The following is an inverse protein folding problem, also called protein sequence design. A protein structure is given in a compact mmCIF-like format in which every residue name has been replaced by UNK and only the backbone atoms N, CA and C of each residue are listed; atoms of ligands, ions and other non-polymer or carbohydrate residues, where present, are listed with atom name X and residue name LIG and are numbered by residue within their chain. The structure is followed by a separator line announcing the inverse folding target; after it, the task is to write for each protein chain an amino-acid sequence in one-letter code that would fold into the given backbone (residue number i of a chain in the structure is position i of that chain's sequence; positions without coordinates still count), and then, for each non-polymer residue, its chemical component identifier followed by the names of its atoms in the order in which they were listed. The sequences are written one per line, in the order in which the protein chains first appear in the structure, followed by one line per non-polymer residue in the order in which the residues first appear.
data_IF_935300906021
#
_entry.id   IF_935300906021
#
_cell.length_a   1.000
_cell.length_b   1.000
_cell.length_c   1.000
_cell.angle_alpha   90.00
_cell.angle_beta   90.00
_cell.angle_gamma   90.00
#
_symmetry.space_group_name_H-M   'P 1'
#
loop_
_entity.id
_entity.type
_entity.pdbx_description
1 polymer ?
#
# COMPACT_ATOMS: atom_id res chain seq x y z
N UNK A 1 76.46 -3.37 -20.42
CA UNK A 1 75.79 -4.47 -20.54
C UNK A 1 75.66 -4.68 -18.82
N UNK A 2 76.02 -3.68 -17.80
CA UNK A 2 74.99 -4.05 -16.44
C UNK A 2 74.12 -3.03 -15.72
N UNK A 3 73.48 -1.69 -16.64
CA UNK A 3 72.62 -0.73 -16.28
C UNK A 3 71.62 -0.80 -17.00
N UNK A 4 71.52 -1.41 -17.81
CA UNK A 4 70.45 -1.81 -19.14
C UNK A 4 68.91 -3.13 -18.03
N UNK A 5 69.89 -4.33 -17.61
CA UNK A 5 69.00 -5.03 -16.33
C UNK A 5 68.55 -4.75 -15.23
N UNK A 6 68.47 -4.24 -14.80
CA UNK A 6 68.05 -2.65 -13.71
C UNK A 6 66.89 -1.88 -13.81
N UNK A 7 66.85 -1.30 -14.94
CA UNK A 7 65.85 -1.05 -15.49
C UNK A 7 65.00 -1.67 -15.93
N UNK A 8 64.52 -3.03 -16.27
CA UNK A 8 63.52 -4.05 -16.71
C UNK A 8 63.25 -4.64 -15.25
N UNK A 9 63.50 -5.06 -14.46
CA UNK A 9 63.41 -5.51 -13.30
C UNK A 9 62.45 -4.48 -12.20
N UNK A 10 62.55 -3.14 -12.72
CA UNK A 10 61.78 -2.35 -11.66
C UNK A 10 60.27 -1.85 -12.51
N UNK A 11 60.20 -2.40 -13.65
CA UNK A 11 58.68 -2.55 -14.43
C UNK A 11 58.33 -3.36 -14.43
N UNK A 12 58.77 -4.84 -14.03
CA UNK A 12 57.84 -5.80 -13.98
C UNK A 12 57.14 -5.83 -12.37
N UNK A 13 57.44 -5.03 -11.03
CA UNK A 13 57.02 -4.95 -9.67
C UNK A 13 55.91 -4.30 -9.99
N UNK A 14 55.78 -3.34 -10.65
CA UNK A 14 54.38 -2.47 -10.74
C UNK A 14 53.13 -3.29 -11.38
N UNK A 15 53.58 -4.09 -12.08
CA UNK A 15 52.61 -4.84 -12.58
C UNK A 15 51.44 -5.82 -12.24
N UNK A 16 51.81 -6.60 -10.52
CA UNK A 16 50.73 -7.17 -10.06
C UNK A 16 50.77 -6.68 -8.85
N UNK A 17 50.01 -5.52 -8.41
CA UNK A 17 48.69 -5.22 -7.61
C UNK A 17 47.74 -6.04 -8.08
N UNK A 18 47.24 -7.05 -6.94
CA UNK A 18 45.64 -7.51 -7.00
C UNK A 18 44.97 -6.33 -7.06
N UNK A 19 44.12 -6.13 -8.00
CA UNK A 19 42.49 -5.75 -7.90
C UNK A 19 42.00 -6.70 -6.95
N UNK A 20 41.94 -5.92 -5.27
CA UNK A 20 41.52 -6.12 -4.50
C UNK A 20 39.68 -5.41 -4.86
N UNK A 21 38.98 -6.50 -5.37
CA UNK A 21 37.59 -5.78 -5.24
C UNK A 21 36.67 -6.35 -3.99
N UNK A 22 36.77 -4.81 -3.42
CA UNK A 22 35.80 -4.76 -2.29
C UNK A 22 34.68 -5.12 -2.96
N UNK A 23 34.32 -6.22 -2.60
CA UNK A 23 33.16 -7.14 -2.98
C UNK A 23 32.48 -6.29 -0.82
N UNK A 24 31.61 -5.63 -1.44
CA UNK A 24 30.91 -4.51 -0.50
C UNK A 24 30.03 -6.13 0.03
N UNK A 25 30.07 -6.65 0.93
CA UNK A 25 29.20 -7.51 1.68
C UNK A 25 28.13 -6.88 2.01
N UNK A 26 27.38 -7.09 1.41
CA UNK A 26 26.21 -6.63 1.99
C UNK A 26 25.66 -7.60 2.66
N UNK A 27 26.18 -6.98 4.39
CA UNK A 27 25.80 -7.80 5.51
C UNK A 27 24.00 -7.43 5.59
N UNK A 28 23.21 -8.67 4.76
CA UNK A 28 21.92 -8.82 5.13
C UNK A 28 21.62 -8.98 6.77
N UNK A 29 21.82 -7.75 7.51
CA UNK A 29 21.38 -7.90 8.83
C UNK A 29 20.56 -9.19 8.58
N UNK A 30 20.47 -10.61 9.12
CA UNK A 30 19.51 -11.19 9.48
C UNK A 30 18.26 -10.58 10.56
N UNK A 31 17.14 -9.73 9.96
CA UNK A 31 15.92 -9.38 11.11
C UNK A 31 15.99 -10.64 12.32
N UNK A 32 16.04 -9.75 13.37
CA UNK A 32 15.58 -9.68 14.87
C UNK A 32 14.41 -10.73 14.82
N UNK A 33 14.68 -11.54 14.95
CA UNK A 33 13.47 -12.95 15.27
C UNK A 33 12.16 -12.31 16.03
N UNK A 34 11.30 -11.78 15.66
CA UNK A 34 10.32 -10.89 16.76
C UNK A 34 8.97 -12.06 17.05
N UNK A 35 8.66 -12.95 16.80
CA UNK A 35 8.02 -14.15 16.96
C UNK A 35 8.22 -15.47 16.54
N UNK A 36 7.67 -16.10 17.45
CA UNK A 36 8.22 -17.70 17.75
C UNK A 36 6.95 -18.42 16.74
N UNK A 37 7.31 -18.39 15.51
CA UNK A 37 6.43 -18.91 15.00
C UNK A 37 6.87 -19.96 13.33
N UNK A 38 6.48 -21.01 13.67
CA UNK A 38 6.55 -22.51 12.49
C UNK A 38 5.87 -21.51 11.00
N UNK A 39 5.25 -20.71 10.59
CA UNK A 39 5.37 -20.05 9.23
C UNK A 39 5.90 -19.66 8.69
N UNK A 40 5.93 -20.35 6.99
CA UNK A 40 7.37 -20.30 6.10
C UNK A 40 7.99 -19.22 5.97
N UNK A 41 6.69 -18.11 5.79
CA UNK A 41 7.13 -16.77 5.33
C UNK A 41 6.07 -15.62 6.46
N UNK A 42 6.88 -15.07 6.75
CA UNK A 42 6.16 -13.79 7.38
C UNK A 42 6.72 -12.16 6.59
N UNK A 43 6.10 -10.86 7.07
CA UNK A 43 5.93 -9.79 6.77
C UNK A 43 5.25 -8.81 7.69
N UNK A 44 6.01 -7.92 8.35
CA UNK A 44 4.88 -6.73 9.16
C UNK A 44 5.99 -5.64 8.14
N UNK A 45 4.75 -4.86 7.53
CA UNK A 45 4.96 -3.74 7.28
C UNK A 45 4.01 -2.35 7.81
N UNK A 46 4.60 -1.32 7.56
CA UNK A 46 3.62 0.23 7.89
C UNK A 46 2.88 0.13 6.60
N UNK A 47 1.92 0.61 6.36
CA UNK A 47 0.78 0.53 5.68
C UNK A 47 1.38 1.55 4.81
N UNK A 48 1.43 3.00 5.28
CA UNK A 48 1.24 4.26 4.75
C UNK A 48 2.67 4.44 3.94
N UNK A 49 3.69 4.09 4.66
CA UNK A 49 5.27 4.80 3.77
C UNK A 49 5.36 3.07 3.08
N UNK A 50 4.74 1.68 2.88
CA UNK A 50 5.34 0.57 2.85
C UNK A 50 6.26 0.22 3.06
N UNK A 51 6.99 0.58 4.33
CA UNK A 51 8.19 0.19 5.04
C UNK A 51 8.05 -1.17 5.69
N UNK A 52 9.23 -1.90 5.20
CA UNK A 52 9.27 -3.20 6.16
C UNK A 52 9.53 -2.90 7.19
N UNK A 53 8.96 -3.36 8.13
CA UNK A 53 9.59 -3.28 9.56
C UNK A 53 10.73 -4.71 10.06
N UNK A 54 9.68 -5.72 9.59
CA UNK A 54 10.34 -6.82 9.84
C UNK A 54 9.64 -7.46 9.13
N UNK A 55 10.94 -9.00 8.90
CA UNK A 55 10.52 -10.18 7.69
C UNK A 55 11.17 -11.54 7.78
N UNK A 56 10.87 -12.26 7.75
CA UNK A 56 11.03 -13.54 7.55
C UNK A 56 10.51 -14.64 5.80
N UNK A 57 11.62 -14.85 5.64
CA UNK A 57 11.49 -15.69 3.64
C UNK A 57 9.83 -14.52 2.92
N UNK A 58 10.15 -13.28 3.34
CA UNK A 58 9.29 -12.56 2.80
C UNK A 58 9.09 -12.46 1.00
N UNK A 59 9.81 -12.92 0.47
CA UNK A 59 9.50 -12.88 -0.79
C UNK A 59 10.15 -13.93 -1.67
N UNK A 60 9.83 -14.99 -0.55
CA UNK A 60 9.24 -16.94 -1.26
C UNK A 60 8.69 -16.90 -2.20
N UNK A 61 8.30 -17.88 -3.14
CA UNK A 61 7.20 -18.26 -3.73
C UNK A 61 6.33 -19.00 -3.18
N UNK A 62 5.37 -18.76 -2.92
CA UNK A 62 4.49 -19.77 -2.01
C UNK A 62 2.80 -19.87 -2.43
N UNK A 63 2.40 -21.00 -2.51
CA UNK A 63 0.82 -21.05 -2.92
C UNK A 63 0.13 -20.62 -1.51
N UNK A 64 -1.12 -19.39 -1.56
CA UNK A 64 -1.49 -18.47 -0.79
C UNK A 64 -3.00 -18.91 -1.04
N UNK A 65 -3.38 -19.74 -1.54
CA UNK A 65 -5.26 -20.07 -1.44
C UNK A 65 -6.17 -18.66 -1.40
N UNK A 66 -7.28 -18.77 -0.70
CA UNK A 66 -8.04 -17.48 -0.61
C UNK A 66 -7.48 -16.16 -0.85
N UNK A 67 -6.03 -16.43 -0.34
CA UNK A 67 -5.11 -14.93 -0.15
C UNK A 67 -5.29 -13.88 -1.97
N UNK A 68 -5.60 -14.93 -2.93
CA UNK A 68 -5.58 -14.67 -4.26
C UNK A 68 -6.53 -13.75 -4.26
N UNK A 69 -8.25 -13.33 -3.56
CA UNK A 69 -9.23 -13.32 -3.62
C UNK A 69 -8.69 -11.77 -3.46
N UNK A 70 -7.68 -11.07 -2.90
CA UNK A 70 -7.62 -9.70 -2.63
C UNK A 70 -6.65 -9.06 -3.21
N UNK A 71 -7.05 -10.08 -4.96
CA UNK A 71 -6.38 -8.92 -5.74
C UNK A 71 -8.03 -9.10 -6.73
N UNK A 72 -8.97 -9.73 -6.40
CA UNK A 72 -10.42 -9.87 -7.26
C UNK A 72 -11.10 -8.88 -6.84
N UNK A 73 -10.61 -8.34 -4.83
CA UNK A 73 -11.37 -7.67 -4.58
C UNK A 73 -11.22 -6.10 -4.96
N UNK A 74 -9.55 -6.09 -4.82
CA UNK A 74 -9.01 -5.06 -5.48
C UNK A 74 -9.39 -4.47 -6.54
N UNK A 75 -9.77 -5.49 -7.70
CA UNK A 75 -10.03 -4.74 -9.29
C UNK A 75 -11.16 -4.94 -8.83
N UNK A 76 -12.10 -5.58 -8.25
CA UNK A 76 -13.71 -4.49 -8.26
C UNK A 76 -14.07 -3.60 -7.51
N UNK A 77 -12.99 -3.25 -6.50
CA UNK A 77 -12.71 -1.99 -5.86
C UNK A 77 -13.02 -1.00 -7.05
N UNK A 78 -11.66 -1.15 -7.62
CA UNK A 78 -10.66 0.20 -8.77
C UNK A 78 -12.09 0.06 -9.45
N UNK A 79 -13.40 -1.05 -10.40
CA UNK A 79 -13.95 -0.25 -11.21
C UNK A 79 -15.39 -0.07 -10.43
N UNK A 80 -15.98 0.19 -9.36
CA UNK A 80 -16.13 1.15 -8.35
C UNK A 80 -16.26 2.51 -8.25
N UNK A 81 -14.93 2.41 -7.79
CA UNK A 81 -14.33 3.82 -7.62
C UNK A 81 -14.36 5.16 -8.71
N UNK A 82 -13.81 3.84 -9.58
CA UNK A 82 -14.10 4.89 -11.37
C UNK A 82 -15.47 5.32 -11.74
N UNK A 83 -16.40 4.76 -11.18
CA UNK A 83 -17.95 4.68 -11.18
C UNK A 83 -17.81 3.64 -12.78
N UNK A 84 -17.47 2.76 -13.50
CA UNK A 84 -17.52 1.49 -14.45
C UNK A 84 -18.61 0.89 -14.03
N UNK A 85 -18.53 0.68 -12.82
CA UNK A 85 -19.47 -0.25 -11.85
C UNK A 85 -19.96 0.28 -11.27
N UNK A 86 -21.42 -0.56 -10.56
CA UNK A 86 -22.15 0.51 -9.10
C UNK A 86 -22.22 -1.18 -8.41
N UNK A 87 -22.43 -0.61 -7.24
CA UNK A 87 -22.51 -1.28 -6.01
C UNK A 87 -24.28 -2.17 -6.15
N UNK A 88 -25.05 -1.57 -6.41
CA UNK A 88 -26.62 -2.11 -7.01
C UNK A 88 -26.64 -2.59 -8.50
N UNK A 89 -25.29 -2.39 -9.17
CA UNK A 89 -25.36 -3.65 -10.85
C UNK A 89 -25.57 -4.84 -10.59
N UNK A 90 -26.53 -5.45 -11.39
CA UNK A 90 -27.23 -6.95 -11.86
C UNK A 90 -26.22 -7.58 -12.39
N UNK A 91 -26.03 -8.29 -11.63
CA UNK A 91 -24.33 -9.70 -12.17
C UNK A 91 -25.59 -10.93 -12.50
N UNK A 92 -25.71 -11.49 -13.72
CA UNK A 92 -26.10 -12.23 -13.58
C UNK A 92 -25.26 -13.78 -13.85
N UNK A 93 -25.18 -14.54 -12.65
CA UNK A 93 -24.80 -15.51 -12.24
C UNK A 93 -24.66 -16.73 -13.19
N UNK A 94 -23.43 -17.04 -13.72
CA UNK A 94 -23.07 -18.24 -14.98
C UNK A 94 -23.09 -19.78 -14.20
N UNK A 95 -23.16 -20.90 -14.69
CA UNK A 95 -23.41 -22.20 -14.63
C UNK A 95 -22.17 -22.25 -14.17
N UNK A 96 -20.83 -21.56 -14.64
CA UNK A 96 -19.70 -21.87 -13.90
C UNK A 96 -19.36 -21.38 -12.37
N UNK A 97 -19.80 -20.24 -12.40
CA UNK A 97 -19.87 -19.40 -11.38
C UNK A 97 -20.73 -19.91 -9.94
N UNK A 98 -22.09 -20.39 -10.04
CA UNK A 98 -22.76 -21.54 -9.48
C UNK A 98 -22.12 -22.60 -8.94
N UNK A 99 -21.50 -23.24 -10.19
CA UNK A 99 -20.63 -24.68 -10.38
C UNK A 99 -19.26 -24.79 -9.21
N UNK A 100 -18.64 -23.53 -8.60
CA UNK A 100 -17.91 -23.36 -8.18
C UNK A 100 -17.83 -24.13 -6.40
N UNK A 101 -17.11 -25.13 -6.24
CA UNK A 101 -16.46 -25.89 -5.20
C UNK A 101 -16.05 -24.81 -3.71
N UNK A 102 -15.70 -25.68 -2.85
CA UNK A 102 -14.88 -24.79 -1.42
C UNK A 102 -16.03 -24.05 -0.65
N UNK A 103 -15.31 -22.93 -0.61
CA UNK A 103 -16.44 -21.65 0.14
C UNK A 103 -17.13 -20.80 -0.91
N UNK A 104 -18.39 -21.22 -0.38
CA UNK A 104 -19.60 -20.23 -1.54
C UNK A 104 -20.81 -19.70 -0.69
N UNK A 105 -21.31 -19.42 -0.95
CA UNK A 105 -23.13 -18.25 -0.71
C UNK A 105 -23.93 -19.23 -1.45
N UNK A 106 -23.66 -20.24 -2.47
CA UNK A 106 -24.51 -21.01 -3.25
C UNK A 106 -25.41 -19.83 -4.20
N UNK A 107 -24.95 -19.23 -4.71
CA UNK A 107 -25.50 -18.92 -5.85
C UNK A 107 -26.14 -20.07 -6.76
N UNK A 108 -27.50 -19.32 -7.42
CA UNK A 108 -28.21 -19.78 -8.08
C UNK A 108 -28.08 -19.62 -9.66
N UNK A 109 -27.39 -20.46 -10.15
CA UNK A 109 -27.58 -20.57 -12.03
C UNK A 109 -28.65 -19.61 -12.62
N UNK A 110 -28.28 -18.36 -13.44
CA UNK A 110 -29.31 -17.63 -14.45
C UNK A 110 -29.78 -16.92 -13.54
N UNK A 111 -29.69 -16.30 -11.99
CA UNK A 111 -30.27 -15.71 -11.07
C UNK A 111 -29.34 -14.34 -10.95
N UNK A 112 -30.08 -13.06 -10.97
CA UNK A 112 -29.35 -11.72 -10.70
C UNK A 112 -29.15 -11.83 -9.51
N UNK A 113 -27.73 -11.04 -8.93
CA UNK A 113 -27.08 -10.67 -7.22
C UNK A 113 -26.54 -9.30 -7.99
N UNK A 114 -26.48 -8.17 -6.59
CA UNK A 114 -26.26 -6.91 -7.11
C UNK A 114 -24.46 -6.91 -6.58
N UNK A 115 -24.08 -6.53 -7.48
CA UNK A 115 -22.37 -6.44 -7.00
C UNK A 115 -22.13 -6.30 -5.23
N UNK A 116 -22.81 -5.05 -4.84
CA UNK A 116 -22.12 -5.19 -3.25
C UNK A 116 -22.51 -6.46 -3.13
N UNK A 117 -23.23 -7.31 -2.41
CA UNK A 117 -23.44 -8.44 -2.07
C UNK A 117 -22.36 -9.23 -2.51
N UNK A 118 -22.08 -9.68 -3.51
CA UNK A 118 -21.32 -10.75 -4.19
C UNK A 118 -20.03 -10.04 -3.37
N UNK A 119 -19.38 -8.75 -3.56
CA UNK A 119 -17.96 -8.68 -3.09
C UNK A 119 -17.97 -8.56 -1.47
N UNK A 120 -18.95 -8.43 -0.74
CA UNK A 120 -19.75 -8.60 0.64
C UNK A 120 -19.04 -10.06 0.90
N UNK A 121 -19.98 -10.71 0.21
CA UNK A 121 -19.54 -12.16 0.24
C UNK A 121 -18.05 -12.79 0.47
N UNK A 122 -17.53 -12.33 -1.00
CA UNK A 122 -15.80 -13.02 -1.28
C UNK A 122 -15.39 -11.84 0.55
N UNK A 123 -15.83 -10.67 0.35
CA UNK A 123 -14.51 -10.05 1.55
C UNK A 123 -14.85 -11.09 3.39
N UNK A 124 -16.13 -11.36 2.91
CA UNK A 124 -16.74 -12.07 4.64
C UNK A 124 -16.32 -13.65 4.70
N UNK A 125 -16.98 -14.31 3.45
CA UNK A 125 -17.23 -15.73 3.81
C UNK A 125 -15.86 -16.14 2.75
N UNK A 126 -15.40 -15.17 1.77
CA UNK A 126 -14.48 -16.18 1.12
C UNK A 126 -15.17 -16.79 -0.01
N UNK A 127 -16.36 -16.35 -0.86
CA UNK A 127 -17.08 -17.33 -1.23
C UNK A 127 -16.17 -17.22 -3.17
N UNK A 128 -16.54 -18.26 -3.28
CA UNK A 128 -15.58 -18.47 -4.91
C UNK A 128 -16.16 -18.74 -5.58
N UNK A 129 -17.92 -18.65 -6.01
CA UNK A 129 -18.73 -18.58 -6.70
C UNK A 129 -18.79 -17.15 -6.93
N UNK A 130 -19.16 -16.21 -6.10
CA UNK A 130 -19.02 -15.14 -6.27
C UNK A 130 -17.67 -14.59 -6.49
N UNK A 131 -16.78 -14.48 -6.53
CA UNK A 131 -15.44 -14.37 -7.29
C UNK A 131 -15.33 -14.19 -8.42
N UNK A 132 -15.85 -15.36 -9.06
CA UNK A 132 -16.31 -16.14 -10.60
C UNK A 132 -17.18 -14.81 -10.81
N UNK A 133 -17.97 -15.08 -10.72
CA UNK A 133 -19.58 -14.20 -10.70
C UNK A 133 -18.90 -12.64 -11.04
N UNK A 134 -18.22 -11.91 -10.17
CA UNK A 134 -17.21 -10.77 -10.14
C UNK A 134 -16.83 -10.63 -11.53
N UNK A 135 -15.88 -11.75 -11.39
CA UNK A 135 -14.48 -11.52 -12.53
C UNK A 135 -15.19 -11.91 -14.12
N UNK A 136 -16.19 -12.88 -14.16
CA UNK A 136 -16.89 -12.69 -15.60
C UNK A 136 -17.68 -11.59 -15.67
N UNK A 137 -18.75 -10.57 -14.81
CA UNK A 137 -19.15 -9.63 -15.12
C UNK A 137 -18.27 -8.42 -15.32
N UNK A 138 -16.97 -8.11 -14.96
CA UNK A 138 -16.19 -7.27 -14.83
C UNK A 138 -15.13 -7.41 -16.29
N UNK A 139 -14.77 -8.67 -16.63
CA UNK A 139 -14.05 -8.66 -17.92
C UNK A 139 -14.77 -9.72 -18.94
N UNK A 140 -16.08 -10.00 -18.74
CA UNK A 140 -16.16 -10.63 -19.44
C UNK A 140 -16.36 -12.01 -19.20
N UNK A 141 -15.13 -12.84 -18.70
CA UNK A 141 -14.33 -14.48 -18.34
C UNK A 141 -13.86 -14.33 -17.54
N UNK A 142 -13.61 -15.40 -16.74
CA UNK A 142 -12.38 -15.52 -15.69
C UNK A 142 -10.92 -15.30 -16.54
N UNK A 143 -10.75 -15.88 -17.62
CA UNK A 143 -9.53 -16.20 -18.44
C UNK A 143 -8.67 -14.14 -18.61
N UNK A 144 -10.01 -13.73 -19.12
CA UNK A 144 -9.61 -12.12 -19.15
C UNK A 144 -9.17 -11.58 -17.98
N UNK A 145 -9.93 -11.61 -16.96
CA UNK A 145 -9.55 -11.28 -15.14
C UNK A 145 -8.48 -11.62 -14.72
N UNK A 146 -7.83 -12.30 -15.07
CA UNK A 146 -6.64 -13.36 -14.42
C UNK A 146 -5.77 -12.55 -14.84
N UNK A 147 -6.02 -11.68 -16.72
CA UNK A 147 -4.97 -11.21 -17.18
C UNK A 147 -4.96 -10.07 -16.37
N UNK A 148 -5.82 -9.53 -16.31
CA UNK A 148 -5.99 -7.78 -15.18
C UNK A 148 -5.31 -7.96 -14.22
N UNK A 149 -5.85 -9.28 -13.68
CA UNK A 149 -4.82 -9.37 -12.20
C UNK A 149 -3.77 -9.45 -12.53
N UNK A 150 -2.94 -10.06 -13.35
CA UNK A 150 -1.42 -10.40 -13.44
C UNK A 150 -0.60 -9.04 -14.37
N UNK A 151 -1.72 -8.25 -14.72
CA UNK A 151 -0.92 -6.86 -14.80
C UNK A 151 -1.09 -5.89 -13.53
N UNK A 152 -2.38 -6.03 -12.73
CA UNK A 152 -2.47 -5.39 -12.05
C UNK A 152 -1.16 -5.76 -10.75
N UNK A 153 -1.08 -6.94 -11.02
CA UNK A 153 0.45 -7.33 -10.07
C UNK A 153 1.54 -6.75 -10.58
N UNK A 154 1.92 -6.69 -11.67
CA UNK A 154 3.20 -6.01 -12.02
C UNK A 154 2.89 -4.26 -11.56
N UNK A 155 1.85 -3.57 -12.10
CA UNK A 155 1.38 -2.38 -11.51
C UNK A 155 2.32 -1.96 -10.11
N UNK A 156 1.68 -3.10 -9.32
CA UNK A 156 1.92 -3.03 -7.89
C UNK A 156 3.41 -3.69 -7.76
N UNK A 157 4.40 -4.05 -8.62
CA UNK A 157 6.10 -4.41 -8.16
C UNK A 157 5.75 -5.91 -7.24
N UNK A 158 4.27 -6.24 -7.67
CA UNK A 158 4.37 -8.22 -7.34
C UNK A 158 5.02 -9.39 -8.35
N UNK A 159 6.65 -9.43 -7.99
CA UNK A 159 7.41 -9.50 -8.81
C UNK A 159 7.93 -11.26 -8.11
N UNK A 160 7.07 -11.88 -7.21
CA UNK A 160 6.95 -13.01 -7.16
C UNK A 160 5.39 -13.61 -6.95
N UNK A 161 4.56 -13.14 -7.51
CA UNK A 161 3.48 -13.16 -8.16
C UNK A 161 2.71 -13.54 -9.21
N UNK A 162 1.76 -14.56 -9.69
CA UNK A 162 1.21 -15.13 -10.51
C UNK A 162 -0.18 -15.57 -10.13
N UNK A 163 -1.02 -14.79 -10.50
CA UNK A 163 -2.58 -15.50 -11.01
C UNK A 163 -2.97 -16.10 -11.92
N UNK A 164 -3.44 -17.58 -11.90
CA UNK A 164 -4.58 -18.23 -12.77
C UNK A 164 -5.55 -18.59 -12.76
N UNK A 165 -6.08 -18.08 -11.51
CA UNK A 165 -7.77 -17.97 -10.99
C UNK A 165 -8.17 -16.77 -10.03
N UNK A 166 -9.15 -16.71 -10.18
CA UNK A 166 -9.73 -15.34 -8.69
C UNK A 166 -10.00 -15.93 -8.14
N UNK A 167 -10.01 -17.29 -7.40
CA UNK A 167 -10.35 -17.71 -6.08
C UNK A 167 -9.62 -18.34 -5.52
N UNK A 168 -8.19 -18.74 -5.83
CA UNK A 168 -6.99 -19.41 -5.19
C UNK A 168 -7.30 -20.81 -5.17
N UNK A 169 -8.40 -21.15 -5.25
CA UNK A 169 -8.50 -23.03 -5.74
C UNK A 169 -6.81 -23.16 -6.32
N UNK A 170 -6.48 -24.50 -6.13
CA UNK A 170 -4.80 -25.14 -6.21
C UNK A 170 -5.09 -24.91 -8.00
N UNK A 171 -3.89 -24.53 -8.17
CA UNK A 171 -3.20 -24.10 -9.90
C UNK A 171 -1.64 -24.40 -9.57
N UNK A 172 -1.39 -24.58 -10.63
CA UNK A 172 0.41 -26.12 -11.15
C UNK A 172 0.99 -24.43 -11.00
N UNK A 173 0.68 -22.87 -11.26
CA UNK A 173 1.61 -21.99 -11.16
C UNK A 173 1.12 -21.15 -10.63
N UNK A 174 0.20 -21.07 -9.99
CA UNK A 174 -0.27 -20.32 -9.06
C UNK A 174 0.66 -19.84 -7.78
N UNK A 175 1.06 -18.76 -7.52
CA UNK A 175 1.82 -18.62 -6.44
C UNK A 175 1.63 -16.78 -5.99
N UNK A 176 2.02 -16.46 -5.03
CA UNK A 176 2.63 -15.39 -4.34
C UNK A 176 3.21 -15.58 -3.23
N UNK A 177 4.19 -14.39 -2.40
CA UNK A 177 4.78 -13.92 -1.57
C UNK A 177 4.20 -13.37 -0.47
N UNK A 178 4.63 -13.46 0.83
CA UNK A 178 4.35 -12.59 1.82
C UNK A 178 4.39 -11.05 1.66
N UNK A 179 5.55 -10.41 1.27
CA UNK A 179 5.63 -9.27 0.48
C UNK A 179 4.88 -8.51 -0.45
N UNK A 180 4.74 -9.74 -1.39
CA UNK A 180 3.23 -9.05 -2.30
C UNK A 180 1.87 -9.41 -1.73
N UNK A 181 1.97 -10.27 -1.01
CA UNK A 181 0.20 -10.09 -0.50
C UNK A 181 0.01 -8.57 0.43
N UNK A 182 1.45 -8.00 1.05
CA UNK A 182 0.84 -7.00 1.86
C UNK A 182 1.06 -5.95 0.56
N UNK A 183 1.52 -5.82 -0.18
CA UNK A 183 1.10 -4.87 -1.38
C UNK A 183 -0.26 -4.36 -1.64
N UNK A 184 -0.74 -5.94 -2.06
CA UNK A 184 -1.87 -5.80 -2.62
C UNK A 184 -2.87 -5.28 -1.58
N UNK A 185 -2.78 -5.90 -0.23
CA UNK A 185 -3.40 -5.58 1.12
C UNK A 185 -3.12 -4.22 1.71
N UNK A 186 -2.16 -3.70 1.14
CA UNK A 186 -1.92 -1.81 1.20
C UNK A 186 -3.25 -1.30 0.53
N UNK A 187 -3.40 -1.74 -0.67
CA UNK A 187 -4.20 -1.04 -1.51
C UNK A 187 -5.83 -1.20 -0.93
N UNK A 188 -6.28 -2.66 -1.12
CA UNK A 188 -7.41 -2.90 -0.57
C UNK A 188 -8.21 -1.97 0.78
N UNK A 189 -6.83 -1.94 1.55
CA UNK A 189 -7.24 -0.97 2.86
C UNK A 189 -7.77 0.26 2.83
N UNK A 190 -7.65 1.14 1.77
CA UNK A 190 -7.33 2.30 1.34
C UNK A 190 -9.21 2.27 0.91
N UNK A 191 -9.71 1.33 0.72
CA UNK A 191 -11.26 1.76 0.36
C UNK A 191 -12.06 1.47 1.00
N UNK A 192 -12.87 2.42 1.86
CA UNK A 192 -13.49 2.82 2.87
C UNK A 192 -14.79 1.33 2.42
N UNK A 193 -15.32 1.04 1.50
CA UNK A 193 -16.40 -0.18 1.40
C UNK A 193 -15.92 -1.49 1.79
N UNK A 194 -14.55 -1.57 2.00
CA UNK A 194 -13.46 -3.03 2.09
C UNK A 194 -13.52 -2.91 3.54
N UNK A 195 -13.01 -1.51 3.92
CA UNK A 195 -12.83 -1.68 5.60
C UNK A 195 -14.53 -1.90 6.45
N UNK A 196 -15.33 -1.37 5.50
CA UNK A 196 -17.28 -1.62 6.08
C UNK A 196 -16.93 -2.88 6.07
N UNK A 197 -17.77 -3.31 4.79
CA UNK A 197 -17.64 -5.26 4.94
C UNK A 197 -16.75 -5.78 5.39
N UNK A 198 -15.28 -5.43 5.86
CA UNK A 198 -14.52 -6.51 6.66
C UNK A 198 -15.16 -6.42 8.18
N UNK A 199 -15.58 -5.31 8.51
CA UNK A 199 -16.22 -5.33 9.64
C UNK A 199 -17.25 -6.43 10.11
N UNK A 200 -17.90 -7.00 9.26
CA UNK A 200 -19.06 -7.80 9.26
C UNK A 200 -18.52 -8.70 10.01
N UNK A 201 -19.35 -9.71 11.04
CA UNK A 201 -19.50 -10.80 11.55
C UNK A 201 -20.01 -11.91 11.52
N UNK A 202 -20.87 -12.04 10.91
CA UNK A 202 -22.21 -12.57 10.73
C UNK A 202 -23.34 -12.24 10.42
N UNK A 203 -23.65 -12.49 9.21
CA UNK A 203 -24.95 -11.87 8.26
C UNK A 203 -25.62 -12.79 7.09
N UNK A 204 -26.33 -12.68 7.42
CA UNK A 204 -27.61 -13.42 6.12
C UNK A 204 -27.40 -12.90 4.84
N UNK A 205 -26.86 -13.77 3.66
CA UNK A 205 -26.92 -13.54 2.37
C UNK A 205 -27.93 -14.16 2.01
N UNK A 206 -28.98 -13.05 1.17
CA UNK A 206 -30.20 -13.64 0.80
C UNK A 206 -30.10 -13.81 -0.60
N UNK A 207 -30.89 -14.82 -0.50
CA UNK A 207 -30.78 -15.60 -2.74
C UNK A 207 -32.75 -14.53 -3.11
N UNK A 208 -32.24 -14.42 -4.15
CA UNK A 208 -33.58 -13.73 -5.05
C UNK A 208 -34.77 -14.70 -4.81
N UNK A 209 -34.96 -15.98 -4.64
CA UNK A 209 -35.91 -17.24 -4.07
C UNK A 209 -36.60 -16.66 -2.92
N UNK A 210 -35.40 -16.08 -1.89
CA UNK A 210 -35.71 -15.87 -0.55
C UNK A 210 -34.92 -16.83 0.09
N UNK A 211 -34.18 -17.58 0.09
CA UNK A 211 -33.60 -18.30 0.49
C UNK A 211 -32.93 -17.62 1.13
N UNK A 212 -32.01 -18.05 1.97
CA UNK A 212 -30.90 -17.45 3.08
C UNK A 212 -29.41 -18.34 3.02
N UNK A 213 -28.09 -17.78 3.14
CA UNK A 213 -26.98 -18.56 3.24
C UNK A 213 -26.19 -17.66 4.53
N UNK A 214 -25.81 -18.18 5.60
CA UNK A 214 -25.12 -17.33 6.67
C UNK A 214 -23.61 -17.24 6.14
N UNK A 215 -23.27 -16.07 6.46
CA UNK A 215 -21.80 -15.58 6.30
C UNK A 215 -21.04 -15.27 7.55
N UNK A 216 -20.39 -15.90 8.00
CA UNK A 216 -19.67 -16.03 8.94
C UNK A 216 -18.09 -15.57 8.36
N UNK A 217 -17.61 -14.39 9.29
CA UNK A 217 -16.45 -13.86 8.62
C UNK A 217 -15.29 -14.77 8.73
N UNK A 218 -14.10 -14.96 7.92
CA UNK A 218 -12.90 -16.16 8.57
C UNK A 218 -11.89 -15.52 8.64
N UNK A 219 -11.73 -13.87 8.54
CA UNK A 219 -11.02 -13.24 10.01
C UNK A 219 -11.23 -12.60 10.83
N UNK A 220 -10.80 -14.08 12.39
CA UNK A 220 -11.07 -13.41 13.56
C UNK A 220 -10.66 -12.16 13.85
N UNK A 221 -9.63 -12.00 13.60
CA UNK A 221 -8.67 -11.10 14.14
C UNK A 221 -9.84 -9.42 13.82
N UNK A 222 -10.73 -9.19 12.50
CA UNK A 222 -12.01 -8.06 12.63
C UNK A 222 -12.72 -7.95 13.86
N UNK A 223 -12.94 -8.86 14.37
CA UNK A 223 -13.64 -9.16 15.45
C UNK A 223 -13.03 -9.39 17.08
N UNK A 224 -11.62 -9.47 16.91
CA UNK A 224 -10.98 -9.54 18.50
C UNK A 224 -9.97 -9.69 18.63
N UNK A 225 -9.28 -8.41 17.44
CA UNK A 225 -8.28 -7.85 17.66
C UNK A 225 -8.86 -6.22 17.38
N UNK A 226 -8.15 -5.29 18.27
CA UNK A 226 -8.34 -3.72 18.50
C UNK A 226 -7.36 -3.00 17.72
N UNK A 227 -8.24 -2.68 17.01
CA UNK A 227 -7.87 -1.75 15.45
C UNK A 227 -7.57 -2.11 14.23
N UNK A 228 -8.33 -3.27 13.81
CA UNK A 228 -8.43 -4.27 12.79
C UNK A 228 -8.67 -3.52 11.75
N UNK A 229 -8.61 -3.43 10.62
CA UNK A 229 -9.62 -2.52 9.40
C UNK A 229 -9.71 -3.77 8.30
N UNK A 230 -9.59 -4.79 8.48
CA UNK A 230 -9.61 -5.91 7.90
C UNK A 230 -8.54 -6.80 7.13
N UNK A 231 -8.88 -8.01 6.46
CA UNK A 231 -7.77 -9.07 6.05
C UNK A 231 -8.13 -9.57 5.40
N UNK A 232 -7.52 -10.67 5.30
CA UNK A 232 -8.18 -12.13 4.22
C UNK A 232 -7.36 -13.20 4.70
N UNK A 233 -7.87 -14.55 5.00
CA UNK A 233 -7.17 -16.32 5.03
C UNK A 233 -7.47 -16.76 4.18
N UNK A 234 -6.65 -17.96 3.94
CA UNK A 234 -6.44 -18.76 2.93
C UNK A 234 -6.05 -19.83 3.78
N UNK A 235 -6.57 -21.19 3.05
CA UNK A 235 -5.93 -22.45 3.61
C UNK A 235 -6.32 -23.52 2.04
N UNK A 236 -5.75 -24.03 2.26
CA UNK A 236 -5.67 -25.66 1.34
C UNK A 236 -4.60 -26.50 1.81
N UNK A 237 -4.29 -27.79 1.34
CA UNK A 237 -3.35 -28.87 2.26
C UNK A 237 -1.98 -28.14 1.48
N UNK A 238 -1.99 -27.71 0.24
CA UNK A 238 -0.39 -27.20 -0.04
C UNK A 238 -0.08 -25.67 0.82
N UNK A 239 -1.06 -24.82 0.26
CA UNK A 239 -0.86 -23.46 1.37
C UNK A 239 -1.11 -23.26 2.46
N UNK A 240 -1.23 -24.53 3.32
CA UNK A 240 -1.34 -24.58 4.77
C UNK A 240 -2.08 -23.39 5.09
N UNK A 241 -2.15 -22.89 6.22
CA UNK A 241 -2.55 -21.20 6.84
C UNK A 241 -2.33 -20.62 6.30
N UNK A 242 -2.52 -19.14 5.59
CA UNK A 242 -1.88 -18.17 5.54
C UNK A 242 -3.35 -16.97 6.10
N UNK A 243 -2.63 -15.72 6.13
CA UNK A 243 -3.27 -14.88 6.59
C UNK A 243 -2.70 -13.42 6.34
N UNK A 244 -3.41 -12.58 5.91
CA UNK A 244 -2.68 -10.91 5.70
C UNK A 244 -3.98 -10.25 6.59
N UNK A 245 -3.27 -9.11 7.19
CA UNK A 245 -4.60 -8.39 8.01
C UNK A 245 -3.95 -7.22 8.66
N UNK A 246 -4.78 -5.73 8.20
CA UNK A 246 -4.20 -4.61 8.35
C UNK A 246 -4.92 -4.35 10.15
N UNK A 247 -4.00 -3.27 10.45
CA UNK A 247 -4.61 -2.89 11.72
C UNK A 247 -4.47 -1.58 11.78
N UNK A 248 -4.94 -0.11 12.71
CA UNK A 248 -4.52 0.79 13.04
C UNK A 248 -4.85 1.15 14.75
N UNK A 249 -3.63 1.77 14.92
CA UNK A 249 -3.85 2.33 16.43
C UNK A 249 -3.06 3.62 16.13
N UNK A 250 -3.76 4.88 17.09
CA UNK A 250 -3.51 6.38 16.59
C UNK A 250 -2.76 6.70 15.56
N UNK A 251 -1.72 7.32 15.21
CA UNK A 251 -1.84 7.61 13.81
C UNK A 251 -0.78 6.53 12.96
N UNK A 252 -0.77 5.14 13.53
CA UNK A 252 -0.08 4.30 12.94
C UNK A 252 -0.45 2.96 12.55
N UNK A 253 -0.82 2.55 10.99
CA UNK A 253 -1.08 1.34 10.40
C UNK A 253 -0.13 0.50 10.05
N UNK A 254 -0.55 -0.74 10.32
CA UNK A 254 0.37 -1.80 10.29
C UNK A 254 -0.60 -2.78 9.32
N UNK A 255 0.45 -3.56 8.76
CA UNK A 255 -0.15 -4.60 7.92
C UNK A 255 1.01 -5.94 8.15
N UNK A 256 0.07 -6.87 8.97
CA UNK A 256 0.90 -8.93 8.86
C UNK A 256 0.21 -9.63 8.44
N UNK A 257 1.20 -10.44 7.53
CA UNK A 257 1.37 -11.48 6.29
C UNK A 257 2.07 -12.30 6.80
N UNK A 258 1.15 -13.74 7.41
CA UNK A 258 2.05 -14.84 7.70
C UNK A 258 1.30 -16.34 6.81
N UNK A 259 2.25 -16.67 6.06
CA UNK A 259 1.80 -17.75 5.45
C UNK A 259 2.44 -18.93 5.50
N UNK A 260 2.17 -20.21 5.39
CA UNK A 260 2.57 -21.13 5.07
C UNK A 260 2.68 -21.74 6.57
N UNK A 261 1.96 -21.50 7.81
CA UNK A 261 1.43 -22.01 9.18
C UNK A 261 0.64 -22.98 9.35
N UNK A 262 1.24 -23.86 10.25
CA UNK A 262 0.96 -25.38 10.49
C UNK A 262 -0.70 -25.55 10.67
N UNK A 263 -1.39 -24.69 11.28
CA UNK A 263 -2.55 -24.54 11.83
C UNK A 263 -3.12 -23.10 11.87
N UNK A 264 -4.50 -22.98 11.92
CA UNK A 264 -5.54 -22.30 11.84
C UNK A 264 -5.23 -20.82 12.85
N UNK A 265 -4.96 -21.56 14.22
CA UNK A 265 -4.59 -20.44 15.06
C UNK A 265 -3.44 -20.12 15.04
N UNK A 266 -2.60 -20.82 14.83
CA UNK A 266 -0.93 -19.80 14.66
C UNK A 266 -1.07 -18.69 13.81
N UNK A 267 -1.16 -18.78 12.41
CA UNK A 267 -1.77 -17.94 11.35
C UNK A 267 -2.21 -16.42 12.20
N UNK A 268 -2.86 -16.72 13.12
CA UNK A 268 -3.61 -15.72 14.01
C UNK A 268 -2.98 -15.02 15.23
N UNK A 269 -2.21 -15.78 15.96
CA UNK A 269 -1.31 -15.41 16.83
C UNK A 269 -0.07 -15.09 16.42
N UNK A 270 0.54 -15.54 15.40
CA UNK A 270 1.72 -14.77 14.21
C UNK A 270 1.30 -13.53 14.20
N UNK A 271 0.18 -13.12 13.48
CA UNK A 271 -0.03 -12.06 12.62
C UNK A 271 -0.07 -10.98 14.15
N UNK A 272 -0.99 -11.69 14.84
CA UNK A 272 -1.64 -10.36 16.22
C UNK A 272 0.05 -10.15 16.77
N UNK A 273 0.87 -11.12 17.07
CA UNK A 273 1.87 -11.33 17.49
C UNK A 273 3.28 -9.76 17.33
N UNK A 274 2.82 -10.11 15.34
CA UNK A 274 3.89 -8.72 14.63
C UNK A 274 2.85 -7.68 15.00
N UNK A 275 1.83 -7.24 15.18
CA UNK A 275 0.94 -6.30 15.06
C UNK A 275 1.15 -5.40 16.53
N UNK A 276 1.23 -6.10 17.49
CA UNK A 276 1.60 -5.55 19.01
C UNK A 276 2.98 -5.36 18.48
N UNK A 277 3.83 -6.00 18.59
CA UNK A 277 5.15 -5.88 18.45
C UNK A 277 5.61 -4.66 17.21
N UNK A 278 4.87 -3.85 16.49
CA UNK A 278 5.14 -2.84 15.67
C UNK A 278 4.46 -2.01 16.34
N UNK A 279 3.36 -2.10 16.99
CA UNK A 279 2.43 -0.91 18.15
C UNK A 279 3.06 -0.55 18.80
N UNK A 280 4.04 -1.33 19.82
CA UNK A 280 4.70 -1.13 20.87
C UNK A 280 6.26 -0.71 20.56
N UNK A 281 6.54 -0.94 19.34
CA UNK A 281 8.13 -0.47 19.19
C UNK A 281 8.38 0.32 18.02
N UNK A 282 7.26 1.08 17.68
CA UNK A 282 7.12 1.48 16.03
C UNK A 282 6.13 3.53 16.71
N UNK A 283 6.45 4.25 16.39
CA UNK A 283 5.41 5.47 15.81
C UNK A 283 5.57 5.82 14.90
N UNK A 284 4.25 6.88 14.77
CA UNK A 284 4.41 7.57 13.18
C UNK A 284 4.80 8.84 13.50
N UNK A 285 5.58 9.78 13.89
CA UNK A 285 6.13 11.07 13.48
C UNK A 285 5.66 12.14 12.01
N UNK A 286 4.99 12.95 12.65
CA UNK A 286 4.80 14.19 11.38
C UNK A 286 6.05 14.56 11.37
N UNK A 287 7.11 15.14 10.70
CA UNK A 287 8.10 15.57 10.47
C UNK A 287 7.75 17.12 9.26
N UNK A 288 6.77 16.85 8.91
CA UNK A 288 6.37 18.03 7.94
C UNK A 288 4.51 18.24 7.93
N UNK A 289 4.17 19.28 8.10
CA UNK A 289 2.98 19.84 8.78
C UNK A 289 2.64 21.60 8.07
N UNK A 290 1.11 21.74 8.08
CA UNK A 290 1.03 23.08 7.90
C UNK A 290 1.36 24.18 8.64
N UNK A 291 1.37 23.56 10.14
CA UNK A 291 2.44 24.23 10.97
C UNK A 291 3.89 25.19 10.81
N UNK A 292 4.76 23.96 10.17
CA UNK A 292 6.21 24.67 9.25
C UNK A 292 6.09 25.57 8.48
N UNK A 293 4.71 26.04 8.07
CA UNK A 293 4.67 27.11 6.97
C UNK A 293 3.93 28.59 7.37
N UNK A 294 3.76 28.37 8.48
CA UNK A 294 3.52 29.85 9.57
C UNK A 294 3.88 31.19 9.57
N UNK A 295 5.03 30.77 9.20
CA UNK A 295 5.85 32.22 8.78
C UNK A 295 6.78 32.19 7.51
N UNK A 296 6.58 31.26 6.28
CA UNK A 296 6.94 30.84 5.24
C UNK A 296 5.91 31.98 4.51
N UNK A 297 6.14 32.92 3.84
CA UNK A 297 5.55 33.86 3.14
C UNK A 297 6.02 34.00 1.87
N UNK A 298 5.41 34.45 0.26
CA UNK A 298 6.65 34.57 -1.01
C UNK A 298 5.82 36.34 -0.85
N UNK A 299 6.89 36.85 -1.27
CA UNK A 299 6.57 38.79 -1.55
C UNK A 299 5.74 38.31 -3.42
N UNK A 300 4.57 39.37 -3.21
CA UNK A 300 3.69 39.64 -4.56
C UNK A 300 4.65 40.74 -5.17
N UNK A 301 5.03 40.91 -6.52
CA UNK A 301 5.69 41.62 -7.07
C UNK A 301 4.51 42.76 -7.50
N UNK A 302 4.77 44.39 -7.15
CA UNK A 302 4.22 45.61 -7.40
C UNK A 302 2.90 45.49 -5.87
N UNK A 303 2.70 44.66 -5.29
CA UNK A 303 2.05 45.00 -4.07
C UNK A 303 2.55 44.75 -2.99
N UNK A 304 2.06 45.08 -1.74
CA UNK A 304 2.33 45.06 -0.38
C UNK A 304 1.91 44.34 0.06
N UNK A 305 1.41 42.70 -0.65
CA UNK A 305 0.60 41.67 0.08
C UNK A 305 1.72 40.65 0.17
N UNK A 306 1.77 39.46 1.02
CA UNK A 306 2.46 38.58 1.23
C UNK A 306 1.46 37.29 1.01
N UNK A 307 1.99 36.60 0.39
CA UNK A 307 1.47 35.00 -0.11
C UNK A 307 1.55 34.01 0.93
N UNK A 308 0.38 33.80 1.86
CA UNK A 308 0.62 32.47 3.07
C UNK A 308 0.44 31.14 1.81
N UNK A 309 0.97 30.21 2.61
CA UNK A 309 1.21 28.77 1.63
C UNK A 309 0.46 27.74 2.24
N UNK A 310 -0.07 26.54 1.44
CA UNK A 310 -0.71 25.80 2.16
C UNK A 310 -0.04 24.41 1.84
N UNK A 311 0.02 23.63 2.60
CA UNK A 311 1.27 22.08 1.93
C UNK A 311 -0.28 21.28 1.89
N UNK A 312 0.46 20.54 0.46
CA UNK A 312 -0.78 19.64 -0.69
C UNK A 312 -0.90 18.62 0.84
N UNK A 313 -0.04 18.39 1.29
CA UNK A 313 -0.11 17.00 2.52
C UNK A 313 1.06 17.18 3.73
N UNK A 314 0.14 16.45 5.11
CA UNK A 314 1.81 16.49 5.37
C UNK A 314 2.70 15.29 5.00
N UNK A 315 3.88 15.29 5.99
CA UNK A 315 5.12 14.14 5.69
C UNK A 315 5.14 13.08 7.28
N UNK A 316 5.26 12.14 7.21
CA UNK A 316 5.44 10.97 8.28
C UNK A 316 5.82 10.16 7.92
N UNK A 317 7.05 9.70 9.28
CA UNK A 317 8.23 8.92 9.07
C UNK A 317 7.93 7.80 10.11
N UNK A 318 8.09 6.29 10.01
CA UNK A 318 7.51 5.91 10.47
C UNK A 318 9.07 5.41 11.31
N UNK A 319 9.48 5.43 12.79
CA UNK A 319 10.81 4.83 13.45
C UNK A 319 10.30 4.39 14.58
N UNK A 320 11.09 4.00 15.07
CA UNK A 320 11.40 3.26 16.86
C UNK A 320 11.27 4.57 17.49
N UNK A 321 10.43 3.84 18.67
CA UNK A 321 10.03 4.68 19.77
C UNK A 321 11.20 5.56 20.40
N UNK A 322 11.19 6.07 20.35
CA UNK A 322 12.42 7.18 21.61
C UNK A 322 13.72 7.36 20.82
N UNK A 323 13.83 7.00 19.14
CA UNK A 323 14.75 7.33 18.20
C UNK A 323 14.50 8.40 18.11
N UNK A 324 15.66 9.16 18.36
CA UNK A 324 16.11 10.99 17.45
C UNK A 324 16.24 10.55 16.37
N UNK A 325 15.49 11.46 15.48
CA UNK A 325 15.85 11.52 13.95
C UNK A 325 16.12 13.14 14.13
N UNK A 326 17.28 13.49 12.92
CA UNK A 326 17.27 14.89 12.67
C UNK A 326 16.69 14.74 11.33
N UNK A 327 15.25 16.34 11.34
CA UNK A 327 14.54 16.68 10.61
C UNK A 327 15.33 17.96 10.02
N UNK A 328 15.40 18.08 8.41
CA UNK A 328 16.22 19.64 8.22
C UNK A 328 15.18 19.39 7.28
N UNK A 329 14.18 20.71 6.85
CA UNK A 329 13.63 21.48 5.87
C UNK A 329 14.23 22.34 4.74
N UNK A 330 14.40 22.06 3.46
CA UNK A 330 14.87 22.86 2.62
C UNK A 330 13.66 23.54 1.22
N UNK A 331 12.92 25.12 1.73
CA UNK A 331 11.90 25.43 1.12
C UNK A 331 12.91 25.54 -1.00
N UNK A 332 12.15 25.63 -1.84
CA UNK A 332 12.28 25.79 -3.05
C UNK A 332 11.52 26.70 -3.52
N UNK A 333 11.71 27.63 -2.99
CA UNK A 333 10.29 28.60 -3.35
C UNK A 333 10.61 29.90 -4.06
N UNK A 334 10.37 30.70 -5.27
CA UNK A 334 10.67 31.53 -6.04
C UNK A 334 10.64 32.48 -5.09
N UNK A 335 11.74 33.69 -5.10
CA UNK A 335 11.56 35.03 -4.37
C UNK A 335 10.76 36.02 -4.76
N UNK A 336 10.14 35.91 -5.00
CA UNK A 336 8.49 36.83 -5.52
C UNK A 336 7.24 36.16 -6.94
N UNK A 337 6.09 36.49 -6.63
CA UNK A 337 5.44 36.14 -7.74
C UNK A 337 4.14 37.72 -8.22
N UNK A 338 3.99 37.54 -9.27
CA UNK A 338 3.34 38.89 -9.86
C UNK A 338 1.94 38.21 -9.37
N UNK A 339 1.32 36.95 -10.31
CA UNK A 339 0.05 37.06 -9.90
C UNK A 339 -0.13 35.06 -9.53
N UNK A 340 -1.07 34.51 -8.78
CA UNK A 340 -1.43 33.23 -8.64
C UNK A 340 -2.76 32.79 -8.39
N UNK A 341 -2.91 31.79 -8.77
CA UNK A 341 -4.56 31.20 -8.56
C UNK A 341 -4.32 30.62 -7.23
N UNK A 342 -5.41 30.74 -6.66
CA UNK A 342 -5.61 29.14 -4.95
C UNK A 342 -5.55 28.06 -5.69
N UNK A 343 -4.94 27.49 -4.96
CA UNK A 343 -4.24 25.82 -4.97
C UNK A 343 -3.22 25.61 -6.02
N UNK A 344 -2.67 26.57 -6.54
CA UNK A 344 -1.96 26.59 -7.72
C UNK A 344 -0.46 26.41 -6.58
N UNK A 345 0.04 25.30 -7.49
CA UNK A 345 1.80 25.12 -6.94
C UNK A 345 2.99 25.90 -7.39
N UNK A 346 3.51 26.33 -6.01
CA UNK A 346 4.27 27.43 -6.00
C UNK A 346 5.51 27.51 -6.11
N UNK A 347 5.78 26.05 -5.46
CA UNK A 347 6.45 25.84 -4.87
C UNK A 347 6.87 24.43 -4.15
N UNK A 348 8.06 23.94 -3.64
CA UNK A 348 8.05 22.45 -2.70
C UNK A 348 8.84 22.69 -1.61
N UNK A 349 8.61 22.13 -0.41
CA UNK A 349 9.40 21.80 0.40
C UNK A 349 9.92 20.32 0.60
N UNK A 350 11.66 20.16 0.18
CA UNK A 350 12.66 18.37 0.93
C UNK A 350 12.68 18.20 2.22
N UNK A 351 11.73 17.75 2.19
CA UNK A 351 11.97 17.25 3.87
C UNK A 351 13.13 16.17 3.92
N UNK A 352 14.45 16.64 4.74
CA UNK A 352 15.54 15.89 4.61
C UNK A 352 15.58 15.04 6.20
N UNK A 353 16.40 14.32 6.11
CA UNK A 353 16.00 13.32 7.12
C UNK A 353 17.07 12.54 7.32
N UNK A 354 18.46 12.76 8.62
CA UNK A 354 19.39 12.54 8.89
C UNK A 354 20.43 13.00 7.53
N UNK A 355 20.07 13.68 6.58
CA UNK A 355 20.82 13.86 5.87
C UNK A 355 20.86 13.99 4.59
N UNK A 356 19.83 12.75 4.49
CA UNK A 356 19.35 12.16 3.05
C UNK A 356 17.73 12.81 2.77
N UNK A 357 17.65 12.69 1.21
CA UNK A 357 16.14 13.62 1.16
C UNK A 357 15.00 12.17 1.05
N UNK A 358 14.21 12.37 2.24
CA UNK A 358 13.04 11.70 2.25
C UNK A 358 12.07 11.63 1.81
N UNK A 359 11.33 13.37 1.53
CA UNK A 359 10.00 13.28 0.90
C UNK A 359 10.29 14.97 0.46
N UNK A 360 9.47 15.23 -1.07
CA UNK A 360 9.22 16.45 -1.37
C UNK A 360 7.80 16.49 -1.33
N UNK A 361 7.48 17.83 -0.89
CA UNK A 361 5.57 18.39 -0.79
C UNK A 361 5.73 19.11 -1.68
N UNK A 362 4.46 19.37 -2.54
CA UNK A 362 4.55 20.56 -2.94
C UNK A 362 3.08 21.83 -2.29
N UNK A 363 3.95 22.99 -2.50
CA UNK A 363 3.47 24.10 -1.75
C UNK A 363 2.88 25.17 -2.85
N UNK A 364 1.60 24.96 -1.96
CA UNK A 364 0.02 25.61 -3.18
C UNK A 364 -0.10 27.00 -2.34
N UNK A 365 -0.53 27.89 -3.26
CA UNK A 365 -1.13 29.17 -2.64
C UNK A 365 -2.57 28.84 -2.05
N UNK A 366 -2.42 29.71 -1.20
CA UNK A 366 -3.60 29.63 -0.10
C UNK A 366 -5.12 30.63 -0.47
N UNK A 367 -4.82 31.28 -1.56
CA UNK A 367 -5.95 32.34 -1.99
C UNK A 367 -5.21 33.11 -3.66
N UNK A 368 -6.38 33.48 -4.15
CA UNK A 368 -5.95 33.82 -5.70
C UNK A 368 -5.03 35.50 -5.10
N UNK A 369 -4.51 35.67 -5.92
CA UNK A 369 -3.68 37.02 -6.07
C UNK A 369 -3.50 37.61 -7.69
N UNK A 370 -4.08 38.67 -7.65
CA UNK A 370 -4.46 39.27 -9.13
C UNK A 370 -3.15 40.00 -9.54
N UNK A 371 -2.47 39.94 -10.63
CA UNK A 371 -1.67 41.14 -10.84
C UNK A 371 -2.09 41.87 -10.61
N UNK A 372 -1.21 43.22 -10.36
CA UNK A 372 -1.73 44.42 -10.30
C UNK A 372 -1.64 45.58 -11.49
N UNK A 373 -2.99 46.11 -11.05
CA UNK A 373 -3.11 47.05 -12.49
C UNK A 373 -2.25 48.36 -12.13
N UNK A 374 -2.07 48.61 -13.76
CA UNK A 374 -1.10 50.02 -13.76
C UNK A 374 -1.65 51.40 -12.94
N UNK A 375 -2.88 51.40 -12.38
CA UNK A 375 -2.88 52.30 -11.20
C UNK A 375 -2.84 51.36 -10.14
N UNK A 376 -2.46 50.31 -10.00
CA UNK A 376 -1.92 50.25 -8.35
C UNK A 376 -0.45 50.68 -7.94
N UNK A 377 0.25 50.39 -9.25
CA UNK A 377 1.77 50.66 -9.31
C UNK A 377 1.39 52.56 -9.31
N UNK A 378 0.96 53.18 -9.96
CA UNK A 378 1.06 54.60 -9.99
C UNK A 378 0.48 55.24 -8.26
N UNK A 379 -0.08 54.35 -7.95
CA UNK A 379 -0.89 54.85 -6.27
C UNK A 379 0.26 54.64 -5.55
N UNK A 380 1.08 53.47 -5.99
CA UNK A 380 1.84 53.05 -4.60
C UNK A 380 3.24 54.13 -4.90
N UNK A 381 3.85 54.38 -6.07
CA UNK A 381 4.82 55.18 -6.52
C UNK A 381 4.46 56.53 -5.70
N UNK A 382 3.00 57.45 -5.62
CA UNK A 382 2.68 58.20 -5.07
C UNK A 382 2.65 58.05 -3.49
N UNK A 383 2.41 56.95 -3.61
CA UNK A 383 2.86 56.87 -1.68
C UNK A 383 3.91 56.62 -1.05
N UNK A 384 5.25 55.96 -1.79
CA UNK A 384 6.50 56.17 -1.43
C UNK A 384 7.62 57.26 -1.56
N UNK A 385 6.46 58.62 -2.69
CA UNK A 385 6.91 60.10 -2.56
C UNK A 385 6.00 61.23 -1.81
N UNK A 386 5.51 60.47 -0.65
CA UNK A 386 4.61 61.36 0.02
C UNK A 386 4.86 61.15 1.37
N UNK A 387 5.13 60.09 1.50
CA UNK A 387 5.50 59.21 2.90
C UNK A 387 6.79 59.24 3.38
#
# INVERSE_FOLDING_TARGET
MRKKILTLTLALIMLIMPFMSTKSINQVNASEQIVDSTCKAYVLMDKDSGKVLNENNSDTRMPVASIVKLMTILLTLEKIDCGEISVTDKVTVSENASGMGGSQVFLDANCEYEVGNLLKSVIVCSANDSSVALAEYIAGNEQLFVKEMNEKAKELNMTNTNYENATGLPSTNQYSSALDVAKVLREVLDYDLYQEYSKVWLEDFVHPSGRTTEMTNTNKLSRFYEGCLGGKTGSTNEAKYCLGVGAKRNNLSLIAVALGCENSKERFSTCSEMLNYGFSHYENKVVFNQENLNDIKIKMQGQNEMLSLVCERESNIVTEIGKEIKVDLKFNLPNSLVSVKQNECVGSVDVIINGEKYDSINLLSSKDIKEPSYLDYLKRIQEDFIG
#
